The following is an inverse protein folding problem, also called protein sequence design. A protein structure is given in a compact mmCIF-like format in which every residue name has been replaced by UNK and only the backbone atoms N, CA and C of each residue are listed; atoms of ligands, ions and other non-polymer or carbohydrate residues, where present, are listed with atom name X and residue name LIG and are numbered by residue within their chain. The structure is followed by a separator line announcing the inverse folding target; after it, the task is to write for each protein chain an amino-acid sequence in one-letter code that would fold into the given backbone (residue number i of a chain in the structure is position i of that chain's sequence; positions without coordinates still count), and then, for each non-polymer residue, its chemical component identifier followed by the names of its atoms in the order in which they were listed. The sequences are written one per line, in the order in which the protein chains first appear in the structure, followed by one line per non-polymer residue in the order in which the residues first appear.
data_IF_604884727298
#
_entry.id   IF_604884727298
#
_cell.length_a   1.000
_cell.length_b   1.000
_cell.length_c   1.000
_cell.angle_alpha   90.00
_cell.angle_beta   90.00
_cell.angle_gamma   90.00
#
_symmetry.space_group_name_H-M   'P 1'
#
loop_
_entity.id
_entity.type
_entity.pdbx_description
1 polymer ?
#
# COMPACT_ATOMS: atom_id res chain seq x y z
N UNK A 1 42.78 40.88 27.48
CA UNK A 1 42.33 39.34 25.79
C UNK A 1 41.38 38.86 26.39
N UNK A 2 39.93 39.16 25.67
CA UNK A 2 38.63 38.59 26.07
C UNK A 2 38.65 37.45 25.48
N UNK A 3 38.43 35.62 25.98
CA UNK A 3 38.74 34.82 25.35
C UNK A 3 36.95 34.42 24.68
N UNK A 4 37.37 34.06 23.61
CA UNK A 4 36.17 33.75 22.78
C UNK A 4 35.41 32.45 23.32
N UNK A 5 34.57 32.18 23.99
CA UNK A 5 33.50 31.17 23.84
C UNK A 5 33.35 30.85 22.94
N UNK A 6 33.66 29.78 22.11
CA UNK A 6 33.08 28.86 21.21
C UNK A 6 31.17 27.91 21.63
N UNK A 7 30.72 28.49 20.80
CA UNK A 7 29.52 27.98 21.30
C UNK A 7 29.29 26.71 20.52
N UNK A 8 29.77 25.85 21.02
CA UNK A 8 29.48 24.59 20.51
C UNK A 8 27.89 23.79 20.89
N UNK A 9 27.13 24.44 19.55
CA UNK A 9 25.63 23.90 19.50
C UNK A 9 25.68 21.62 19.81
N UNK A 10 25.13 21.02 20.49
CA UNK A 10 24.97 20.03 20.47
C UNK A 10 23.31 19.66 19.53
N UNK A 11 23.59 18.96 18.52
CA UNK A 11 22.38 18.81 17.72
C UNK A 11 22.35 17.37 18.08
N UNK A 12 20.84 17.13 18.92
CA UNK A 12 20.33 15.80 19.49
C UNK A 12 19.99 15.41 18.50
N UNK A 13 20.32 14.77 17.32
CA UNK A 13 20.06 13.59 16.37
C UNK A 13 18.20 12.56 17.52
N UNK A 14 17.16 13.28 16.78
CA UNK A 14 16.36 12.11 17.76
C UNK A 14 16.30 11.06 17.59
N UNK A 15 16.53 9.96 18.60
CA UNK A 15 16.97 8.67 18.54
C UNK A 15 15.50 7.96 17.59
N UNK A 16 15.99 7.61 16.38
CA UNK A 16 15.13 6.92 15.58
C UNK A 16 14.33 6.01 16.63
N UNK A 17 13.11 5.99 16.66
CA UNK A 17 12.07 4.74 17.58
C UNK A 17 11.60 4.14 16.02
N UNK A 18 11.59 2.64 15.97
CA UNK A 18 11.39 1.79 15.20
C UNK A 18 9.50 1.65 15.12
N UNK A 19 8.73 2.13 14.29
CA UNK A 19 7.19 2.02 14.78
C UNK A 19 6.92 0.67 15.20
N UNK A 20 6.45 0.64 16.12
CA UNK A 20 5.81 -1.64 16.27
C UNK A 20 4.27 -1.23 15.86
N UNK A 21 4.54 -2.64 15.33
CA UNK A 21 3.24 -3.20 14.57
C UNK A 21 2.99 -3.90 16.19
N UNK A 22 1.18 -2.99 16.39
CA UNK A 22 0.42 -3.48 17.43
C UNK A 22 -0.53 -3.93 17.49
N UNK A 23 -1.12 -5.54 17.92
CA UNK A 23 -2.29 -6.38 18.39
C UNK A 23 -2.95 -5.48 19.54
N UNK A 24 -4.13 -4.50 19.40
CA UNK A 24 -4.84 -4.18 20.57
C UNK A 24 -6.13 -5.27 20.53
N UNK A 25 -6.36 -5.36 21.97
CA UNK A 25 -7.55 -6.47 22.18
C UNK A 25 -8.66 -5.97 21.82
N UNK A 26 -8.86 -4.54 21.52
CA UNK A 26 -9.94 -3.36 21.61
C UNK A 26 -10.28 -2.74 20.29
N UNK A 27 -9.48 -3.66 19.03
CA UNK A 27 -9.67 -3.21 17.64
C UNK A 27 -9.52 -4.66 16.78
N UNK A 28 -10.45 -4.51 15.68
CA UNK A 28 -10.87 -5.71 14.94
C UNK A 28 -9.07 -5.41 13.75
N UNK A 29 -8.80 -4.35 13.42
CA UNK A 29 -7.70 -4.11 12.90
C UNK A 29 -6.24 -3.78 13.97
N UNK A 30 -5.36 -4.60 12.95
CA UNK A 30 -3.98 -4.04 13.38
C UNK A 30 -2.93 -2.22 13.30
N UNK A 31 -2.75 -2.03 14.29
CA UNK A 31 -2.48 -0.82 14.23
C UNK A 31 -1.04 -0.32 13.62
N UNK A 32 -0.54 0.41 12.41
CA UNK A 32 0.79 0.14 12.03
C UNK A 32 1.10 1.63 12.76
N UNK A 33 2.21 1.45 13.48
CA UNK A 33 2.61 2.64 14.91
C UNK A 33 2.01 2.71 15.69
N UNK A 34 2.37 3.54 16.79
CA UNK A 34 1.86 3.62 18.27
C UNK A 34 0.87 4.68 18.06
N UNK A 35 0.23 5.56 16.57
CA UNK A 35 -0.62 6.41 16.44
C UNK A 35 -1.25 5.63 15.21
N UNK A 36 -0.88 4.74 14.62
CA UNK A 36 -1.83 3.79 13.43
C UNK A 36 -1.51 4.67 12.32
N UNK A 37 -0.37 5.71 12.19
CA UNK A 37 -0.42 6.79 11.28
C UNK A 37 0.82 6.25 10.35
N UNK A 38 1.78 5.26 10.65
CA UNK A 38 3.00 5.00 10.02
C UNK A 38 2.80 4.89 8.46
N UNK A 39 2.07 5.15 7.98
CA UNK A 39 2.12 4.59 6.41
C UNK A 39 2.05 6.14 5.80
N UNK A 40 1.03 7.05 6.46
CA UNK A 40 1.09 8.67 6.41
C UNK A 40 2.60 9.64 6.53
N UNK A 41 3.27 8.88 7.56
CA UNK A 41 4.90 9.12 7.70
C UNK A 41 5.34 8.90 7.11
N UNK A 42 5.12 7.80 6.37
CA UNK A 42 6.16 7.17 4.70
C UNK A 42 5.82 8.18 3.97
N UNK A 43 4.89 8.25 3.40
CA UNK A 43 4.60 9.52 3.07
C UNK A 43 4.97 11.07 2.63
N UNK A 44 5.08 11.45 3.95
CA UNK A 44 5.61 12.81 4.31
C UNK A 44 7.41 12.49 3.68
N UNK A 45 7.79 11.26 4.25
CA UNK A 45 9.49 11.56 4.57
C UNK A 45 9.62 10.93 2.67
N UNK A 46 8.58 10.25 1.82
CA UNK A 46 8.90 10.55 0.72
C UNK A 46 8.72 12.13 -0.03
N UNK A 47 7.90 12.57 0.16
CA UNK A 47 7.32 13.72 -0.04
C UNK A 47 8.46 14.84 0.66
N UNK A 48 9.66 14.99 1.70
CA UNK A 48 10.39 15.59 2.08
C UNK A 48 11.65 15.52 1.87
N UNK A 49 12.12 14.55 0.76
CA UNK A 49 13.37 14.37 0.47
C UNK A 49 13.15 14.25 -0.84
N UNK A 50 13.96 14.92 -1.61
CA UNK A 50 14.22 14.69 -3.01
C UNK A 50 14.95 13.59 -3.65
N UNK A 51 15.92 13.36 -3.06
CA UNK A 51 16.53 11.83 -3.24
C UNK A 51 15.73 10.51 -2.89
N UNK A 52 15.67 10.85 -1.65
CA UNK A 52 14.04 9.57 -1.34
C UNK A 52 12.76 9.28 -2.42
N UNK A 53 12.53 10.39 -2.83
CA UNK A 53 11.85 10.56 -3.76
C UNK A 53 12.16 9.63 -5.40
N UNK A 54 13.21 10.52 -5.66
CA UNK A 54 14.02 9.79 -7.07
C UNK A 54 14.38 8.52 -6.93
N UNK A 55 14.77 7.67 -5.61
CA UNK A 55 15.17 6.22 -5.41
C UNK A 55 13.94 5.15 -5.55
N UNK A 56 12.51 5.99 -4.58
CA UNK A 56 11.24 5.01 -4.83
C UNK A 56 10.62 5.33 -5.82
N UNK A 57 10.77 6.12 -6.80
CA UNK A 57 10.13 6.28 -8.29
C UNK A 57 11.05 5.59 -8.99
N UNK A 58 12.30 5.12 -9.14
CA UNK A 58 13.31 4.72 -10.01
C UNK A 58 13.01 2.95 -9.52
N UNK A 59 12.67 2.58 -8.47
CA UNK A 59 12.66 1.10 -7.78
C UNK A 59 11.06 0.64 -8.83
N UNK A 60 10.39 2.03 -7.76
CA UNK A 60 8.86 1.49 -8.73
C UNK A 60 8.69 1.55 -9.87
N UNK A 61 9.49 1.86 -11.05
CA UNK A 61 9.69 1.94 -12.60
C UNK A 61 10.54 0.58 -12.57
N UNK A 62 11.10 0.09 -12.11
CA UNK A 62 11.92 -1.07 -12.40
C UNK A 62 10.93 -2.38 -11.64
N UNK A 63 10.08 -2.13 -10.95
CA UNK A 63 9.28 -3.54 -10.41
C UNK A 63 8.74 -3.30 -11.27
N UNK A 64 8.06 -2.24 -12.05
CA UNK A 64 6.81 -2.13 -13.20
C UNK A 64 7.14 -2.56 -14.35
N UNK A 65 8.44 -2.35 -14.82
CA UNK A 65 9.46 -2.61 -15.83
C UNK A 65 8.02 -2.68 -16.94
N UNK A 66 7.89 -3.31 -18.03
CA UNK A 66 6.62 -2.51 -19.28
C UNK A 66 5.47 -3.18 -19.11
N UNK A 67 5.41 -3.49 -17.87
CA UNK A 67 3.93 -4.27 -17.22
C UNK A 67 3.95 -5.63 -17.04
N UNK A 68 2.62 -6.00 -17.02
CA UNK A 68 2.64 -7.61 -17.39
C UNK A 68 2.37 -7.89 -18.83
N UNK A 69 3.20 -8.57 -19.27
CA UNK A 69 2.94 -9.72 -20.30
C UNK A 69 2.39 -11.19 -20.35
N UNK A 70 1.69 -11.43 -21.36
CA UNK A 70 2.00 -13.29 -21.39
C UNK A 70 2.73 -13.94 -23.10
N UNK A 71 3.70 -14.48 -22.45
CA UNK A 71 4.76 -14.79 -23.05
C UNK A 71 3.92 -15.88 -24.53
N UNK A 72 2.89 -16.53 -24.25
CA UNK A 72 2.13 -17.37 -24.94
C UNK A 72 0.76 -17.08 -25.66
N UNK A 73 0.46 -15.49 -25.28
CA UNK A 73 -0.99 -14.79 -25.54
C UNK A 73 -0.95 -15.31 -27.02
N UNK A 74 0.25 -15.27 -27.95
CA UNK A 74 -0.20 -15.25 -29.72
C UNK A 74 -0.21 -17.14 -29.69
N UNK A 75 -0.10 -17.59 -29.04
CA UNK A 75 -0.24 -18.82 -29.53
C UNK A 75 -1.46 -19.65 -30.05
N UNK A 76 -2.62 -18.62 -29.53
CA UNK A 76 -4.19 -19.50 -29.85
C UNK A 76 -4.74 -18.42 -29.89
N UNK A 77 -5.97 -18.16 -30.54
CA UNK A 77 -7.06 -16.49 -30.02
C UNK A 77 -7.75 -17.32 -28.87
N UNK A 78 -7.83 -18.31 -28.38
CA UNK A 78 -8.44 -18.43 -26.64
C UNK A 78 -7.39 -17.84 -25.47
N UNK A 79 -6.05 -17.62 -25.86
CA UNK A 79 -5.31 -17.65 -24.98
C UNK A 79 -4.61 -15.69 -25.07
N UNK A 80 -5.31 -14.97 -26.49
CA UNK A 80 -5.70 -14.07 -27.04
C UNK A 80 -6.38 -13.39 -26.23
N UNK A 81 -7.72 -13.71 -26.36
CA UNK A 81 -8.51 -13.36 -25.84
C UNK A 81 -8.89 -13.00 -24.09
N UNK A 82 -8.11 -14.28 -23.57
CA UNK A 82 -7.88 -14.27 -21.56
C UNK A 82 -7.43 -12.95 -21.55
N UNK A 83 -6.42 -12.96 -22.52
CA UNK A 83 -5.34 -12.01 -22.12
C UNK A 83 -5.78 -10.43 -22.30
N UNK A 84 -6.70 -10.06 -23.05
CA UNK A 84 -7.49 -9.22 -23.68
C UNK A 84 -8.49 -9.10 -22.12
N UNK A 85 -9.22 -9.85 -22.23
CA UNK A 85 -10.45 -9.96 -20.47
C UNK A 85 -9.24 -9.38 -19.77
N UNK A 86 -8.45 -10.19 -19.37
CA UNK A 86 -7.90 -10.38 -18.15
C UNK A 86 -6.69 -8.21 -17.59
N UNK A 87 -6.95 -7.78 -19.28
CA UNK A 87 -6.55 -6.30 -18.89
C UNK A 87 -7.12 -5.35 -19.31
N UNK A 88 -8.81 -5.29 -19.69
CA UNK A 88 -10.04 -5.37 -19.49
C UNK A 88 -10.71 -5.22 -17.93
N UNK A 89 -10.06 -5.77 -17.07
CA UNK A 89 -10.60 -6.19 -16.04
C UNK A 89 -9.89 -4.72 -14.83
N UNK A 90 -8.37 -4.30 -15.28
CA UNK A 90 -7.89 -3.21 -14.76
C UNK A 90 -8.72 -1.99 -14.59
N UNK A 91 -8.76 -1.17 -13.77
CA UNK A 91 -9.40 0.30 -13.88
C UNK A 91 -8.45 1.27 -14.23
N UNK A 92 -9.18 1.73 -14.99
CA UNK A 92 -8.05 2.83 -16.10
C UNK A 92 -7.91 2.46 -17.13
N UNK A 93 -6.20 2.21 -16.49
CA UNK A 93 -5.47 0.95 -17.70
C UNK A 93 -4.76 0.63 -16.81
N UNK A 94 -4.61 -0.79 -17.67
CA UNK A 94 -3.84 -1.40 -17.16
C UNK A 94 -2.10 -1.21 -16.62
N UNK A 95 -1.47 -0.07 -17.73
CA UNK A 95 -0.22 0.48 -17.24
C UNK A 95 -0.32 1.25 -15.67
N UNK A 96 -1.52 2.03 -15.33
CA UNK A 96 -1.64 3.14 -14.20
C UNK A 96 -2.13 2.28 -12.99
N UNK A 97 -2.96 1.33 -13.15
CA UNK A 97 -3.03 0.88 -11.72
C UNK A 97 -1.90 -0.04 -11.83
N UNK A 98 -1.21 -1.33 -12.61
CA UNK A 98 0.27 -1.70 -12.16
C UNK A 98 1.15 -0.73 -11.45
N UNK A 99 1.34 0.82 -12.01
CA UNK A 99 2.17 1.61 -11.83
C UNK A 99 2.02 1.96 -10.16
N UNK A 100 0.95 2.23 -9.99
CA UNK A 100 0.39 2.02 -8.51
C UNK A 100 0.68 1.18 -7.81
N UNK A 101 0.48 -0.22 -7.84
CA UNK A 101 0.90 -1.01 -7.28
C UNK A 101 2.15 -1.28 -7.14
N UNK A 102 2.91 -1.34 -8.09
CA UNK A 102 4.68 -1.08 -7.65
C UNK A 102 4.98 -0.14 -7.06
N UNK A 103 4.32 1.07 -7.04
CA UNK A 103 4.44 1.95 -6.11
C UNK A 103 4.13 2.06 -4.79
N UNK A 104 2.78 1.62 -4.22
CA UNK A 104 2.84 1.46 -2.87
C UNK A 104 3.07 -0.10 -2.34
N UNK A 105 4.07 -1.45 -3.19
CA UNK A 105 4.63 -2.05 -2.71
C UNK A 105 6.17 -1.66 -2.07
N UNK A 106 6.77 -0.74 -3.28
CA UNK A 106 8.13 -0.08 -2.90
C UNK A 106 7.56 0.87 -1.76
N UNK A 107 6.42 1.81 -1.59
CA UNK A 107 6.73 2.90 -0.60
C UNK A 107 6.56 1.95 0.69
N UNK A 108 5.47 0.84 0.89
CA UNK A 108 4.84 0.23 2.21
C UNK A 108 4.77 -0.96 2.62
N UNK A 109 5.72 -1.37 1.54
CA UNK A 109 5.94 -2.90 1.76
C UNK A 109 4.82 -3.88 1.23
N UNK A 110 3.50 -3.17 0.86
CA UNK A 110 2.46 -3.91 0.59
C UNK A 110 1.44 -3.11 -0.39
N UNK A 111 0.51 -3.71 -1.33
CA UNK A 111 -0.35 -3.24 -1.88
C UNK A 111 -1.46 -3.65 -1.72
N UNK A 112 -2.59 -3.43 -2.31
CA UNK A 112 -4.02 -3.51 -2.31
C UNK A 112 -5.00 -3.76 -3.32
N UNK A 113 -5.62 -4.81 -4.39
CA UNK A 113 -6.02 -4.63 -5.17
C UNK A 113 -7.92 -5.17 -5.05
N UNK A 114 -8.59 -3.90 -5.07
CA UNK A 114 -10.53 -4.61 -4.92
C UNK A 114 -10.57 -5.13 -5.67
N UNK A 115 -11.18 -6.38 -5.45
CA UNK A 115 -11.80 -7.04 -6.44
C UNK A 115 -13.83 -6.99 -6.57
N UNK A 116 -14.15 -6.46 -7.60
CA UNK A 116 -15.44 -5.97 -7.63
C UNK A 116 -15.62 -6.87 -8.84
N UNK A 117 -17.14 -7.58 -7.45
CA UNK A 117 -17.69 -8.32 -8.73
C UNK A 117 -19.38 -7.95 -8.96
N UNK A 118 -19.37 -8.70 -10.43
CA UNK A 118 -20.45 -8.48 -10.23
C UNK A 118 -21.76 -8.39 -9.50
N UNK A 119 -23.35 -8.14 -9.71
CA UNK A 119 -24.46 -8.13 -8.93
C UNK A 119 -24.61 -9.51 -8.55
N UNK A 120 -24.47 -10.64 -8.95
CA UNK A 120 -24.74 -11.86 -8.75
C UNK A 120 -23.75 -12.66 -8.32
N UNK A 121 -22.35 -12.11 -8.07
CA UNK A 121 -20.99 -12.53 -7.70
C UNK A 121 -20.69 -13.81 -8.79
N UNK A 122 -20.95 -13.45 -9.84
CA UNK A 122 -20.55 -15.21 -10.86
C UNK A 122 -19.15 -14.96 -11.56
N UNK A 123 -18.86 -13.50 -11.93
CA UNK A 123 -18.15 -12.46 -12.37
C UNK A 123 -17.13 -11.53 -12.25
N UNK A 124 -16.42 -11.46 -12.14
CA UNK A 124 -15.32 -10.66 -11.88
C UNK A 124 -15.34 -9.19 -12.96
N UNK A 125 -15.71 -8.09 -12.39
CA UNK A 125 -15.72 -6.92 -13.19
C UNK A 125 -14.96 -6.16 -13.70
N UNK A 126 -14.11 -6.16 -12.61
CA UNK A 126 -13.03 -5.04 -12.45
C UNK A 126 -12.07 -5.39 -10.61
N UNK A 127 -10.77 -5.14 -11.27
CA UNK A 127 -9.66 -4.77 -10.10
C UNK A 127 -9.10 -3.07 -10.15
N UNK A 128 -9.51 -3.02 -9.08
CA UNK A 128 -8.79 -0.96 -8.70
C UNK A 128 -8.36 -1.70 -7.65
N UNK A 129 -6.75 -0.81 -7.69
CA UNK A 129 -5.88 -0.30 -6.71
C UNK A 129 -6.51 0.61 -5.89
N UNK A 130 -6.09 -0.19 -4.52
CA UNK A 130 -6.73 0.94 -3.25
C UNK A 130 -5.42 1.28 -2.84
N UNK A 131 -5.28 2.58 -2.57
CA UNK A 131 -3.68 2.78 -2.28
C UNK A 131 -3.78 2.48 -0.63
N UNK A 132 -2.28 1.56 -0.29
CA UNK A 132 -1.72 1.02 0.94
C UNK A 132 -2.41 1.96 2.13
N UNK A 133 -1.70 3.52 2.45
CA UNK A 133 -1.98 4.13 3.30
C UNK A 133 -3.31 4.23 3.94
N UNK A 134 -4.42 3.78 3.19
CA UNK A 134 -5.61 4.03 3.46
C UNK A 134 -6.29 2.51 4.33
N UNK A 135 -5.54 1.30 3.98
CA UNK A 135 -5.88 0.09 4.35
C UNK A 135 -5.06 -0.11 5.96
N UNK A 136 -5.81 -0.86 6.68
CA UNK A 136 -5.25 -2.12 7.86
C UNK A 136 -5.44 -3.39 7.41
N UNK A 137 -4.64 -4.00 8.08
CA UNK A 137 -4.84 -5.24 7.80
C UNK A 137 -5.22 -6.19 8.91
N UNK A 138 -6.91 -6.69 8.96
CA UNK A 138 -7.28 -7.24 10.19
C UNK A 138 -5.96 -8.37 11.14
N UNK A 139 -6.50 -9.29 12.20
CA UNK A 139 -5.59 -10.09 13.13
C UNK A 139 -5.99 -11.32 11.95
N UNK A 140 -4.48 -11.73 12.53
CA UNK A 140 -4.29 -13.58 12.05
C UNK A 140 -5.05 -14.20 12.48
N UNK A 141 -5.64 -15.30 11.77
CA UNK A 141 -6.62 -16.43 12.09
C UNK A 141 -5.42 -17.47 13.06
N UNK A 142 -6.03 -18.26 13.61
CA UNK A 142 -4.58 -19.16 14.39
C UNK A 142 -3.94 -20.17 13.41
N UNK A 143 -3.96 -20.23 12.06
CA UNK A 143 -2.96 -20.60 11.05
C UNK A 143 -2.02 -19.54 10.72
N UNK A 144 -1.97 -18.36 11.24
CA UNK A 144 -1.45 -17.01 10.95
C UNK A 144 -2.23 -15.86 9.10
N UNK A 145 -3.28 -16.56 9.04
CA UNK A 145 -3.92 -16.34 7.88
C UNK A 145 -4.22 -15.01 8.05
N UNK A 146 -4.14 -13.97 7.07
CA UNK A 146 -5.06 -12.37 7.37
C UNK A 146 -6.34 -12.55 6.47
N UNK A 147 -7.65 -12.69 6.86
CA UNK A 147 -8.60 -12.13 6.02
C UNK A 147 -9.54 -11.77 5.93
N UNK A 148 -9.33 -10.65 6.62
CA UNK A 148 -10.00 -9.21 6.69
C UNK A 148 -9.18 -8.33 6.82
N UNK A 149 -9.49 -6.93 6.03
CA UNK A 149 -9.21 -5.40 5.79
C UNK A 149 -10.32 -4.62 5.95
N UNK A 150 -9.50 -3.35 6.51
CA UNK A 150 -9.98 -2.18 6.70
C UNK A 150 -9.56 -1.30 6.31
N UNK A 151 -10.79 -0.31 5.66
CA UNK A 151 -10.53 0.99 4.51
C UNK A 151 -11.04 2.09 5.53
N UNK A 152 -10.04 3.19 5.63
CA UNK A 152 -10.81 4.31 6.55
C UNK A 152 -9.73 5.06 5.57
N UNK A 153 -10.75 6.44 5.14
CA UNK A 153 -10.08 7.75 4.59
C UNK A 153 -9.08 8.66 5.50
N UNK A 154 -9.35 8.14 6.98
CA UNK A 154 -8.92 9.35 7.99
C UNK A 154 -8.60 7.95 9.22
N UNK A 155 -7.72 7.83 9.04
CA UNK A 155 -6.90 6.80 10.60
C UNK A 155 -7.34 7.59 11.76
N UNK A 156 -6.96 8.71 11.87
CA UNK A 156 -6.59 9.63 13.17
C UNK A 156 -7.56 9.35 14.01
N UNK A 157 -8.89 9.87 13.34
CA UNK A 157 -10.29 9.36 14.05
C UNK A 157 -10.99 8.81 13.77
N UNK A 158 -11.50 6.91 14.11
CA UNK A 158 -11.80 5.96 13.76
C UNK A 158 -13.36 6.09 14.52
N UNK A 159 -13.51 6.78 15.47
CA UNK A 159 -14.71 7.08 16.33
C UNK A 159 -15.80 7.97 14.91
N UNK A 160 -15.47 8.52 14.42
CA UNK A 160 -16.27 9.26 13.64
C UNK A 160 -16.26 8.64 12.25
N UNK A 161 -15.38 8.39 11.81
CA UNK A 161 -14.63 7.51 10.18
C UNK A 161 -14.79 5.95 10.83
N UNK A 162 -15.77 5.36 10.74
CA UNK A 162 -15.89 3.79 11.08
C UNK A 162 -15.04 3.21 9.90
N UNK A 163 -14.05 2.52 9.93
CA UNK A 163 -13.28 1.89 8.80
C UNK A 163 -14.52 0.81 8.47
N UNK A 164 -14.24 0.58 7.19
CA UNK A 164 -15.09 -0.02 6.38
C UNK A 164 -14.62 -1.92 6.26
N UNK A 165 -14.82 -2.57 6.09
CA UNK A 165 -14.97 -3.72 6.53
C UNK A 165 -14.70 -4.47 4.75
N UNK A 166 -14.07 -4.78 4.70
CA UNK A 166 -13.68 -5.91 3.47
C UNK A 166 -12.96 -7.36 3.47
N UNK A 167 -13.55 -8.35 3.12
CA UNK A 167 -13.52 -9.52 3.20
C UNK A 167 -12.36 -9.87 2.39
N UNK A 168 -11.14 -10.40 2.43
CA UNK A 168 -10.24 -10.95 1.84
C UNK A 168 -10.35 -12.02 0.70
N UNK A 169 -9.85 -11.94 -0.55
CA UNK A 169 -10.18 -12.59 -1.65
C UNK A 169 -9.77 -13.87 -1.19
N UNK A 170 -10.83 -15.37 -1.58
CA UNK A 170 -10.24 -16.87 -1.52
C UNK A 170 -10.46 -17.20 -2.70
#
# INVERSE_FOLDING_TARGET
MKKKQDNISVIHLAEYNLPTITETNNKDWIQFGSDNLYPQYLLELYNGSSINNAIIKSVSSMIFGEGLDATDREESDTKKESWLSLNGLLHNSPKDTLKCLAFDLKLFGMCYVNVIWNRPRTKIVELRHIPAQYMRSGKQDAYGNVNEYYYSADWTNTRKNKPRYYKGFD
#
